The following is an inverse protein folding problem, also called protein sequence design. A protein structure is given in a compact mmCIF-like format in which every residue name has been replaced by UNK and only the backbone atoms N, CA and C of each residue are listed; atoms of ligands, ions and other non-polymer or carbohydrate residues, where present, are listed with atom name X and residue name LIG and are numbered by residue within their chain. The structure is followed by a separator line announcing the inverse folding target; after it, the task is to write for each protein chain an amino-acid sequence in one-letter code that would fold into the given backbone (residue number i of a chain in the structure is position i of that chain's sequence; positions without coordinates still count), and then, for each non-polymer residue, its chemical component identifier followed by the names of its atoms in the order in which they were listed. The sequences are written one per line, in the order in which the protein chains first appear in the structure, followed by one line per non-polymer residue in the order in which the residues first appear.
data_IF_367950115514
#
_entry.id   IF_367950115514
#
_cell.length_a   1.000
_cell.length_b   1.000
_cell.length_c   1.000
_cell.angle_alpha   90.00
_cell.angle_beta   90.00
_cell.angle_gamma   90.00
#
_symmetry.space_group_name_H-M   'P 1'
#
loop_
_entity.id
_entity.type
_entity.pdbx_description
1 polymer ?
#
# COMPACT_ATOMS: atom_id res chain seq x y z
N UNK A 1 -3.05 75.52 48.11
CA UNK A 1 -2.28 74.27 47.90
C UNK A 1 -2.48 72.87 48.62
N UNK A 2 -3.87 72.12 48.73
CA UNK A 2 -4.35 70.70 49.44
C UNK A 2 -4.18 69.30 48.32
N UNK A 3 -2.98 69.06 49.07
CA UNK A 3 -2.78 67.82 47.63
C UNK A 3 -3.94 67.07 48.11
N UNK A 4 -4.50 66.47 47.26
CA UNK A 4 -5.59 65.30 46.80
C UNK A 4 -4.85 64.17 46.43
N UNK A 5 -4.02 63.61 47.28
CA UNK A 5 -3.71 62.26 47.23
C UNK A 5 -4.79 61.05 46.05
N UNK A 6 -4.71 60.99 45.52
CA UNK A 6 -5.89 59.82 44.69
C UNK A 6 -5.30 58.48 45.43
N UNK A 7 -6.03 58.20 46.25
CA UNK A 7 -5.79 56.44 46.58
C UNK A 7 -5.85 55.85 45.43
N UNK A 8 -4.87 54.92 45.19
CA UNK A 8 -5.01 53.87 43.79
C UNK A 8 -5.35 52.57 45.02
N UNK A 9 -6.66 52.51 44.35
CA UNK A 9 -7.52 51.35 44.96
C UNK A 9 -7.16 50.01 44.51
N UNK A 10 -6.04 49.57 44.83
CA UNK A 10 -5.63 48.38 44.83
C UNK A 10 -6.95 46.85 44.80
N UNK A 11 -7.68 46.97 43.25
CA UNK A 11 -8.66 46.03 42.42
C UNK A 11 -8.07 44.71 42.59
N UNK A 12 -7.84 44.05 43.38
CA UNK A 12 -7.65 42.76 43.42
C UNK A 12 -9.14 41.77 43.26
N UNK A 13 -8.75 41.84 42.07
CA UNK A 13 -9.75 40.74 40.95
C UNK A 13 -9.19 39.70 40.52
N UNK A 14 -9.34 38.33 41.28
CA UNK A 14 -8.92 37.63 41.26
C UNK A 14 -9.95 36.61 40.11
N UNK A 15 -9.52 36.79 38.29
CA UNK A 15 -10.22 36.30 37.65
C UNK A 15 -10.15 34.41 37.24
N UNK A 16 -10.98 34.52 36.87
CA UNK A 16 -10.77 33.01 36.06
C UNK A 16 -9.60 32.86 34.93
N UNK A 17 -8.29 32.27 35.19
CA UNK A 17 -7.67 32.44 34.57
C UNK A 17 -7.24 31.59 33.57
N UNK A 18 -8.18 30.52 33.28
CA UNK A 18 -8.30 29.49 32.10
C UNK A 18 -9.47 30.17 31.18
N UNK A 19 -9.21 31.57 31.22
CA UNK A 19 -9.72 32.04 29.50
C UNK A 19 -9.77 33.96 29.57
N UNK A 20 -9.78 34.53 30.56
CA UNK A 20 -9.24 35.88 30.76
C UNK A 20 -7.79 36.06 31.41
N UNK A 21 -7.20 37.04 30.52
CA UNK A 21 -5.71 37.31 30.52
C UNK A 21 -5.26 38.77 31.12
N UNK A 22 -5.11 39.50 31.90
CA UNK A 22 -5.04 40.73 31.86
C UNK A 22 -3.68 41.44 31.33
N UNK A 23 -4.11 42.72 30.53
CA UNK A 23 -3.25 43.51 30.03
C UNK A 23 -3.05 44.87 30.48
N UNK A 24 -2.18 45.45 30.55
CA UNK A 24 -1.88 47.00 30.56
C UNK A 24 -2.36 46.95 32.15
N UNK A 25 -1.88 46.82 33.15
CA UNK A 25 -2.21 47.60 34.62
C UNK A 25 -3.51 47.57 35.22
N UNK A 26 -4.32 46.63 35.31
CA UNK A 26 -6.02 46.37 35.33
C UNK A 26 -6.42 46.45 34.81
N UNK A 27 -6.08 47.39 33.69
CA UNK A 27 -7.25 48.72 32.72
C UNK A 27 -8.16 47.34 31.34
N UNK A 28 -6.81 46.46 30.85
CA UNK A 28 -7.63 46.00 29.80
C UNK A 28 -7.87 44.41 30.51
N UNK A 29 -8.20 43.38 29.73
CA UNK A 29 -8.17 42.04 30.01
C UNK A 29 -8.85 41.83 28.35
N UNK A 30 -8.08 40.52 27.87
CA UNK A 30 -8.53 39.65 26.90
C UNK A 30 -8.90 38.75 27.37
N UNK A 31 -9.39 38.27 26.02
CA UNK A 31 -10.68 36.89 26.24
C UNK A 31 -9.76 35.94 25.33
N UNK A 32 -9.39 34.74 25.29
CA UNK A 32 -9.23 33.98 25.15
C UNK A 32 -10.43 33.03 24.24
N UNK A 33 -11.40 33.10 24.30
CA UNK A 33 -12.49 32.61 23.18
C UNK A 33 -12.23 33.70 22.10
N UNK A 34 -12.14 34.66 22.43
CA UNK A 34 -12.99 35.80 21.61
C UNK A 34 -11.56 36.38 20.95
N UNK A 35 -10.16 36.59 21.04
CA UNK A 35 -8.95 36.89 21.17
C UNK A 35 -9.03 38.04 21.05
N UNK A 36 -10.26 39.08 21.76
CA UNK A 36 -10.26 40.64 21.70
C UNK A 36 -9.84 40.91 22.93
N UNK A 37 -9.54 42.27 23.11
CA UNK A 37 -8.99 43.08 24.17
C UNK A 37 -10.06 44.11 24.56
N UNK A 38 -10.61 43.94 25.69
CA UNK A 38 -11.99 44.79 25.88
C UNK A 38 -11.29 45.92 27.58
N UNK A 39 -11.84 46.83 27.76
CA UNK A 39 -11.63 47.36 29.05
C UNK A 39 -12.20 46.98 30.37
N UNK A 40 -11.90 46.77 31.23
CA UNK A 40 -12.38 46.76 32.63
C UNK A 40 -12.39 48.17 33.62
N UNK A 41 -11.59 48.95 33.05
CA UNK A 41 -11.93 49.92 34.04
C UNK A 41 -13.11 50.76 34.89
N UNK A 42 -14.00 50.55 34.34
CA UNK A 42 -14.94 50.95 35.13
C UNK A 42 -15.91 49.59 35.60
N UNK A 43 -15.99 48.66 35.03
CA UNK A 43 -16.95 47.74 36.03
C UNK A 43 -16.21 46.75 36.51
N UNK A 44 -14.59 46.01 36.17
CA UNK A 44 -14.02 45.14 36.87
C UNK A 44 -14.68 44.08 36.59
N UNK A 45 -14.76 43.30 37.21
CA UNK A 45 -15.73 41.90 37.16
C UNK A 45 -16.94 41.76 36.69
N UNK A 46 -17.77 42.85 36.56
CA UNK A 46 -18.96 43.62 35.86
C UNK A 46 -18.54 43.13 34.39
N UNK A 47 -17.83 43.90 33.85
CA UNK A 47 -17.51 44.14 32.36
C UNK A 47 -17.20 42.39 31.93
N UNK A 48 -16.54 41.86 32.90
CA UNK A 48 -15.82 40.30 32.42
C UNK A 48 -16.94 39.47 32.12
N UNK A 49 -18.21 39.58 33.27
CA UNK A 49 -19.02 38.36 33.27
C UNK A 49 -20.19 39.00 32.21
N UNK A 50 -20.38 40.52 31.58
CA UNK A 50 -20.88 41.23 30.70
C UNK A 50 -20.62 40.35 29.48
N UNK A 51 -19.30 40.70 29.12
CA UNK A 51 -18.35 40.40 27.67
C UNK A 51 -18.71 38.60 27.90
N UNK A 52 -18.38 37.78 28.95
CA UNK A 52 -18.70 36.08 28.72
C UNK A 52 -20.15 35.92 28.07
N UNK A 53 -21.18 36.79 28.66
CA UNK A 53 -22.61 36.07 28.66
C UNK A 53 -23.17 37.23 27.23
N UNK A 54 -21.86 38.20 26.87
CA UNK A 54 -22.32 38.40 25.43
C UNK A 54 -22.88 37.34 24.58
N UNK A 55 -23.89 38.00 23.33
CA UNK A 55 -24.18 36.64 22.12
C UNK A 55 -23.10 36.05 21.07
N UNK A 56 -22.11 36.87 21.33
CA UNK A 56 -20.89 36.65 20.61
C UNK A 56 -19.64 35.37 21.24
N UNK A 57 -19.30 35.70 22.56
CA UNK A 57 -19.09 34.83 23.15
C UNK A 57 -19.28 33.22 23.46
N UNK A 58 -21.30 33.62 24.02
CA UNK A 58 -22.19 32.38 24.07
C UNK A 58 -22.00 31.71 21.91
N UNK A 59 -22.34 32.42 21.11
CA UNK A 59 -22.25 31.86 19.90
C UNK A 59 -21.25 30.85 19.67
N UNK A 60 -19.84 31.30 20.19
CA UNK A 60 -18.74 30.70 20.00
C UNK A 60 -18.71 29.32 20.62
N UNK A 61 -18.89 29.58 21.69
CA UNK A 61 -18.78 28.80 22.96
C UNK A 61 -19.90 27.61 22.14
N UNK A 62 -20.65 27.80 21.75
CA UNK A 62 -21.63 26.64 21.12
C UNK A 62 -21.19 26.00 19.85
N UNK A 63 -20.53 26.53 19.07
CA UNK A 63 -19.36 26.06 17.84
C UNK A 63 -18.45 25.57 18.20
N UNK A 64 -17.47 26.16 19.35
CA UNK A 64 -16.65 25.07 20.17
C UNK A 64 -17.11 24.16 20.48
N UNK A 65 -18.07 23.83 21.50
CA UNK A 65 -18.84 22.14 22.05
C UNK A 65 -19.16 21.48 20.63
N UNK A 66 -19.66 22.34 19.61
CA UNK A 66 -20.25 21.30 18.82
C UNK A 66 -18.99 20.76 17.15
N UNK A 67 -18.16 21.75 17.66
CA UNK A 67 -17.17 21.22 16.31
C UNK A 67 -16.30 20.17 17.95
N UNK A 68 -15.73 18.72 16.54
CA UNK A 68 -14.90 17.93 17.04
C UNK A 68 -13.28 18.21 16.88
N UNK A 69 -12.55 18.19 17.67
CA UNK A 69 -11.19 18.85 17.95
C UNK A 69 -10.62 17.16 16.83
N UNK A 70 -10.06 18.21 15.72
CA UNK A 70 -9.36 17.27 14.61
C UNK A 70 -8.20 16.30 15.33
N UNK A 71 -7.64 16.30 16.69
CA UNK A 71 -6.68 15.23 17.07
C UNK A 71 -7.48 13.75 17.65
N UNK A 72 -9.17 14.50 17.50
CA UNK A 72 -9.85 13.34 17.75
C UNK A 72 -10.22 12.43 16.42
N UNK A 73 -10.02 13.08 15.15
CA UNK A 73 -10.23 12.19 14.07
C UNK A 73 -8.95 11.30 13.48
N UNK A 74 -7.49 11.39 14.28
CA UNK A 74 -6.65 11.11 14.35
C UNK A 74 -6.74 9.48 15.32
N UNK A 75 -7.20 8.47 14.77
CA UNK A 75 -7.17 6.54 15.31
C UNK A 75 -5.70 6.83 16.18
N UNK A 76 -5.90 6.40 17.13
CA UNK A 76 -5.00 5.58 18.55
C UNK A 76 -4.24 4.61 17.22
N UNK A 77 -2.80 4.97 17.03
CA UNK A 77 -2.02 4.41 16.30
C UNK A 77 -1.62 3.12 16.80
N UNK A 78 -2.11 1.95 16.08
CA UNK A 78 -2.52 0.43 16.24
C UNK A 78 -0.88 0.40 17.27
N UNK A 79 -1.28 -0.83 18.03
CA UNK A 79 -0.52 -1.20 18.89
C UNK A 79 0.59 -2.00 18.13
N UNK A 80 1.91 -2.12 17.68
CA UNK A 80 3.10 -2.29 17.21
C UNK A 80 3.01 -3.56 17.10
N UNK A 81 2.55 -4.50 18.33
CA UNK A 81 1.86 -6.43 17.60
C UNK A 81 1.24 -6.69 16.93
N UNK A 82 0.04 -5.90 16.65
CA UNK A 82 -1.14 -6.22 15.87
C UNK A 82 -0.39 -5.88 14.38
N UNK A 83 0.29 -4.57 13.93
CA UNK A 83 0.87 -4.35 12.74
C UNK A 83 2.07 -5.76 12.67
N UNK A 84 2.80 -6.05 13.68
CA UNK A 84 4.04 -7.27 13.43
C UNK A 84 2.88 -8.75 13.14
N UNK A 85 1.87 -8.66 13.63
CA UNK A 85 0.72 -10.05 13.29
C UNK A 85 0.44 -9.76 12.09
N UNK A 86 0.32 -8.70 11.20
CA UNK A 86 -0.72 -8.23 9.87
C UNK A 86 0.73 -8.45 9.09
N UNK A 87 1.78 -8.03 9.35
CA UNK A 87 3.05 -8.14 8.58
C UNK A 87 3.43 -9.90 8.35
N UNK A 88 3.31 -10.61 9.22
CA UNK A 88 3.38 -11.85 9.30
C UNK A 88 2.29 -12.91 8.55
N UNK A 89 0.77 -12.19 8.51
CA UNK A 89 0.12 -12.66 7.91
C UNK A 89 0.42 -12.33 6.44
N UNK A 90 0.21 -11.14 6.21
CA UNK A 90 0.70 -11.38 4.55
C UNK A 90 1.89 -11.70 4.28
N UNK A 91 3.12 -12.56 4.51
CA UNK A 91 3.67 -12.99 4.29
C UNK A 91 3.51 -14.46 4.39
N UNK A 92 3.03 -15.07 4.94
CA UNK A 92 2.28 -16.45 5.07
C UNK A 92 1.37 -16.70 3.86
N UNK A 93 0.31 -15.53 3.86
CA UNK A 93 -0.70 -15.67 2.37
C UNK A 93 0.25 -15.82 1.38
N UNK A 94 1.10 -14.68 0.99
CA UNK A 94 2.28 -15.26 0.28
C UNK A 94 2.66 -16.17 -0.81
N UNK A 95 3.21 -17.04 0.76
CA UNK A 95 4.19 -17.86 0.97
C UNK A 95 3.91 -19.14 0.29
N UNK A 96 2.72 -18.86 0.77
CA UNK A 96 1.72 -20.24 0.49
C UNK A 96 0.97 -20.25 -1.06
N UNK A 97 0.94 -18.91 -1.92
CA UNK A 97 0.07 -18.94 -3.07
C UNK A 97 -1.60 -18.95 -2.06
N UNK A 98 -1.65 -18.50 -0.91
CA UNK A 98 -3.03 -18.38 -0.80
C UNK A 98 -3.66 -17.27 -1.36
N UNK A 99 -4.69 -17.17 -1.44
CA UNK A 99 -5.50 -16.39 -2.30
C UNK A 99 -5.91 -15.21 -1.48
N UNK A 100 -5.47 -13.62 -1.84
CA UNK A 100 -5.85 -12.20 -0.67
C UNK A 100 -7.28 -12.28 0.29
N UNK A 101 -8.54 -12.89 -0.92
CA UNK A 101 -9.26 -13.03 0.08
C UNK A 101 -9.87 -13.67 1.06
N UNK A 102 -8.36 -14.49 1.45
CA UNK A 102 -8.24 -15.38 2.75
C UNK A 102 -8.24 -14.35 4.08
N UNK A 103 -7.45 -13.03 3.36
CA UNK A 103 -7.40 -12.15 4.53
C UNK A 103 -8.49 -11.31 5.00
N UNK A 104 -9.78 -11.32 4.24
CA UNK A 104 -11.19 -10.61 4.81
C UNK A 104 -11.41 -11.64 5.38
N UNK A 105 -11.36 -12.97 5.46
CA UNK A 105 -11.86 -13.77 6.38
C UNK A 105 -11.52 -13.93 7.69
N UNK A 106 -9.91 -14.29 7.81
CA UNK A 106 -9.07 -13.77 8.62
C UNK A 106 -9.48 -12.95 9.80
N UNK A 107 -9.73 -11.73 8.93
CA UNK A 107 -9.78 -10.38 10.36
C UNK A 107 -11.07 -10.95 11.29
N UNK A 108 -12.32 -11.14 10.93
CA UNK A 108 -13.11 -11.94 11.43
C UNK A 108 -13.21 -13.46 11.93
N UNK A 109 -12.05 -14.08 11.92
CA UNK A 109 -11.75 -15.39 12.45
C UNK A 109 -11.10 -15.01 13.54
N UNK A 110 -10.15 -14.48 13.46
CA UNK A 110 -9.00 -14.73 14.72
C UNK A 110 -9.52 -13.88 15.91
N UNK A 111 -10.36 -12.79 16.05
CA UNK A 111 -10.70 -12.58 17.50
C UNK A 111 -11.69 -13.69 17.97
N UNK A 112 -12.62 -14.21 17.06
CA UNK A 112 -13.61 -15.49 17.42
C UNK A 112 -13.22 -16.70 17.40
N UNK A 113 -11.38 -17.17 17.18
CA UNK A 113 -10.63 -18.11 17.47
C UNK A 113 -10.03 -17.78 18.68
N UNK A 114 -9.30 -16.49 18.82
CA UNK A 114 -8.75 -16.39 19.96
C UNK A 114 -9.11 -14.90 20.50
N UNK A 115 -10.63 -14.77 21.61
CA UNK A 115 -10.86 -14.00 22.39
C UNK A 115 -10.46 -13.22 23.34
N UNK A 116 -9.68 -14.22 23.69
CA UNK A 116 -8.53 -13.61 25.19
C UNK A 116 -7.43 -12.62 24.71
N UNK A 117 -6.97 -12.79 23.04
CA UNK A 117 -6.06 -11.76 22.44
C UNK A 117 -6.22 -10.58 22.32
N UNK A 118 -5.91 -9.34 22.80
CA UNK A 118 -5.90 -7.92 22.28
C UNK A 118 -5.36 -8.06 20.93
N UNK A 119 -4.47 -8.72 20.71
CA UNK A 119 -3.76 -8.76 19.39
C UNK A 119 -4.70 -9.29 18.43
N UNK A 120 -5.65 -10.45 18.67
CA UNK A 120 -6.32 -10.85 17.47
C UNK A 120 -7.78 -9.21 17.54
N UNK A 121 -7.93 -9.20 18.98
CA UNK A 121 -9.22 -7.80 18.36
C UNK A 121 -8.70 -6.55 17.54
N UNK A 122 -7.58 -6.52 17.93
CA UNK A 122 -6.67 -5.14 16.92
C UNK A 122 -6.24 -5.35 15.59
N UNK A 123 -6.26 -6.55 15.18
CA UNK A 123 -6.27 -7.19 14.00
C UNK A 123 -7.26 -7.04 12.76
N UNK A 124 -6.62 -6.09 11.49
CA UNK A 124 -7.54 -5.86 10.77
C UNK A 124 -6.60 -5.62 9.21
N UNK A 125 -5.70 -6.74 8.70
CA UNK A 125 -5.70 -6.78 7.80
C UNK A 125 -6.87 -7.03 6.49
N UNK A 126 -7.24 -6.60 5.83
CA UNK A 126 -8.22 -6.76 4.86
C UNK A 126 -7.42 -6.95 3.53
N UNK A 127 -7.84 -7.76 2.33
CA UNK A 127 -7.23 -7.90 0.88
C UNK A 127 -6.11 -6.70 0.49
N UNK A 128 -6.26 -5.30 0.88
CA UNK A 128 -5.67 -4.39 0.60
C UNK A 128 -4.27 -4.24 1.17
N UNK A 129 -4.16 -4.13 2.58
CA UNK A 129 -2.89 -4.33 3.01
C UNK A 129 -2.34 -5.58 3.11
N UNK A 130 -2.42 -7.06 2.79
CA UNK A 130 -1.49 -7.47 2.48
C UNK A 130 -0.83 -7.24 0.94
N UNK A 131 -1.86 -7.16 -0.09
CA UNK A 131 -1.63 -6.94 -1.52
C UNK A 131 -0.76 -5.49 -1.52
N UNK A 132 -0.99 -4.39 -0.41
CA UNK A 132 0.18 -3.53 0.00
C UNK A 132 1.81 -3.44 0.33
N UNK A 133 1.64 -4.62 1.69
CA UNK A 133 3.23 -5.81 2.60
C UNK A 133 3.35 -5.93 1.51
N UNK A 134 2.97 -6.98 0.08
CA UNK A 134 3.65 -8.20 -0.54
C UNK A 134 3.85 -6.81 -1.47
N UNK A 135 3.46 -6.03 -2.43
CA UNK A 135 3.72 -5.19 -3.87
C UNK A 135 5.21 -4.24 -3.27
N UNK A 136 4.72 -3.46 -1.98
CA UNK A 136 5.99 -2.50 -2.13
C UNK A 136 6.85 -2.91 -0.87
N UNK A 137 6.47 -3.83 -0.44
CA UNK A 137 7.86 -4.24 0.76
C UNK A 137 8.36 -5.97 0.24
N UNK A 138 7.55 -6.47 0.32
CA UNK A 138 8.43 -8.24 -0.10
C UNK A 138 8.83 -8.23 -1.81
N UNK A 139 7.99 -8.04 -2.54
CA UNK A 139 8.86 -7.59 -3.89
C UNK A 139 9.49 -7.11 -4.59
N UNK A 140 10.09 -5.74 -3.91
CA UNK A 140 11.49 -5.39 -4.19
C UNK A 140 12.28 -5.80 -3.68
N UNK A 141 12.14 -6.40 -2.45
CA UNK A 141 13.24 -7.11 -1.37
C UNK A 141 13.70 -8.17 -2.51
N UNK A 142 12.52 -9.08 -2.69
CA UNK A 142 12.53 -10.35 -3.19
C UNK A 142 13.29 -10.35 -4.78
N UNK A 143 12.76 -8.99 -5.65
CA UNK A 143 13.59 -8.94 -7.28
C UNK A 143 14.79 -8.68 -6.97
N UNK A 144 15.31 -7.29 -6.17
CA UNK A 144 16.44 -7.12 -5.61
C UNK A 144 17.34 -8.20 -5.51
N UNK A 145 16.99 -9.24 -4.59
CA UNK A 145 18.28 -10.18 -4.58
C UNK A 145 18.02 -11.35 -5.73
N UNK A 146 17.35 -11.61 -6.18
CA UNK A 146 17.12 -12.18 -7.62
C UNK A 146 17.58 -11.77 -8.72
N UNK A 147 17.61 -10.65 -8.88
CA UNK A 147 18.35 -9.39 -9.74
C UNK A 147 19.81 -9.17 -9.32
N UNK A 148 20.44 -9.05 -8.35
CA UNK A 148 21.93 -9.35 -7.95
C UNK A 148 22.69 -10.86 -7.93
N UNK A 149 21.88 -11.41 -7.86
CA UNK A 149 21.78 -13.30 -8.32
C UNK A 149 21.99 -13.33 -9.96
N UNK A 150 21.03 -13.11 -10.66
CA UNK A 150 21.07 -12.87 -12.20
C UNK A 150 21.88 -12.28 -12.79
N UNK A 151 22.29 -10.76 -12.18
CA UNK A 151 23.65 -9.91 -12.84
C UNK A 151 25.14 -10.30 -12.72
N UNK A 152 24.90 -11.26 -12.12
CA UNK A 152 26.54 -11.94 -11.84
C UNK A 152 26.57 -13.50 -11.97
N UNK A 153 25.96 -14.29 -13.17
CA UNK A 153 25.49 -15.44 -13.58
C UNK A 153 24.95 -15.25 -15.03
N UNK A 154 25.30 -16.44 -15.35
CA UNK A 154 24.18 -16.41 -16.90
C UNK A 154 22.84 -16.82 -16.51
N UNK A 155 21.95 -16.40 -16.82
CA UNK A 155 20.12 -16.98 -16.88
C UNK A 155 19.37 -17.25 -17.87
N UNK A 156 17.76 -18.03 -17.53
CA UNK A 156 17.45 -18.63 -18.59
C UNK A 156 16.40 -17.38 -18.42
N UNK A 157 15.73 -17.13 -19.71
CA UNK A 157 13.64 -16.35 -19.97
C UNK A 157 12.84 -17.34 -20.00
N UNK A 158 12.30 -17.85 -19.49
CA UNK A 158 10.95 -18.21 -19.53
C UNK A 158 10.00 -17.45 -19.26
N UNK A 159 9.18 -17.85 -20.39
CA UNK A 159 7.79 -17.04 -20.97
C UNK A 159 6.82 -17.66 -21.55
N UNK A 160 5.77 -17.67 -21.13
CA UNK A 160 4.53 -18.21 -21.29
C UNK A 160 3.23 -17.72 -22.26
N UNK A 161 2.43 -18.03 -22.99
CA UNK A 161 2.01 -17.56 -24.23
C UNK A 161 0.46 -18.24 -24.39
N UNK A 162 -0.33 -17.46 -23.58
CA UNK A 162 -1.94 -17.51 -23.43
C UNK A 162 -2.37 -17.53 -24.95
N UNK A 163 -3.16 -18.30 -25.66
CA UNK A 163 -3.81 -18.27 -26.48
C UNK A 163 -5.45 -18.07 -26.15
N UNK A 164 -5.60 -17.49 -24.74
CA UNK A 164 -7.55 -16.96 -24.37
C UNK A 164 -8.22 -16.29 -24.99
N UNK A 165 -8.36 -16.68 -26.50
CA UNK A 165 -9.75 -15.80 -27.25
C UNK A 165 -11.15 -15.14 -26.55
N UNK A 166 -11.08 -15.11 -24.95
CA UNK A 166 -12.09 -14.29 -24.09
C UNK A 166 -12.08 -13.10 -24.39
N UNK A 167 -10.60 -12.51 -24.20
CA UNK A 167 -10.77 -10.70 -24.79
C UNK A 167 -10.45 -10.66 -25.93
N UNK A 168 -11.46 -9.70 -26.45
CA UNK A 168 -11.45 -9.41 -27.82
C UNK A 168 -10.07 -8.49 -28.80
N UNK A 169 -9.68 -9.22 -30.05
CA UNK A 169 -9.63 -8.55 -30.59
C UNK A 169 -8.32 -7.55 -30.63
N UNK A 170 -6.87 -8.02 -30.41
CA UNK A 170 -5.40 -7.18 -30.49
C UNK A 170 -4.69 -7.41 -31.53
N UNK A 171 -4.08 -6.52 -32.45
CA UNK A 171 -3.67 -7.01 -33.76
C UNK A 171 -2.47 -7.65 -33.72
N UNK A 172 -2.71 -8.63 -34.24
CA UNK A 172 -1.80 -9.79 -34.15
C UNK A 172 0.34 -9.81 -34.28
N UNK A 173 0.23 -9.16 -35.39
CA UNK A 173 1.41 -8.28 -36.13
C UNK A 173 2.13 -7.54 -35.29
N UNK A 174 1.73 -6.65 -34.32
CA UNK A 174 2.70 -5.26 -33.71
C UNK A 174 3.16 -6.12 -32.23
N UNK A 175 2.28 -7.10 -31.77
CA UNK A 175 2.67 -7.40 -30.89
C UNK A 175 3.75 -7.81 -30.03
N UNK A 176 4.67 -8.71 -31.18
CA UNK A 176 5.94 -9.44 -31.07
C UNK A 176 7.10 -8.68 -31.06
N UNK A 177 7.07 -7.11 -31.24
CA UNK A 177 8.04 -5.46 -30.80
C UNK A 177 7.81 -5.54 -29.26
N UNK A 178 6.44 -5.28 -29.44
CA UNK A 178 6.16 -4.80 -28.16
C UNK A 178 6.19 -5.58 -26.77
N UNK A 179 6.26 -6.84 -26.95
CA UNK A 179 7.05 -7.95 -26.16
C UNK A 179 8.29 -7.68 -26.11
N UNK A 180 8.95 -8.30 -26.81
CA UNK A 180 10.17 -7.41 -26.64
C UNK A 180 10.52 -6.28 -26.20
N UNK A 181 10.21 -5.19 -26.75
CA UNK A 181 10.79 -3.87 -26.17
C UNK A 181 10.54 -3.91 -24.43
N UNK A 182 8.49 -4.62 -24.13
CA UNK A 182 8.14 -5.16 -23.05
C UNK A 182 9.46 -5.70 -22.04
N UNK A 183 9.72 -6.64 -22.66
CA UNK A 183 10.72 -7.79 -21.80
C UNK A 183 12.10 -6.95 -21.92
N UNK A 184 12.84 -6.41 -22.31
CA UNK A 184 14.22 -5.32 -22.47
C UNK A 184 13.90 -4.71 -21.43
N UNK A 185 12.67 -3.61 -21.48
CA UNK A 185 12.55 -2.78 -20.43
C UNK A 185 12.70 -3.21 -19.29
N UNK A 186 11.57 -4.30 -18.73
CA UNK A 186 11.64 -4.59 -17.67
C UNK A 186 13.15 -5.84 -17.05
N UNK A 187 14.11 -6.31 -18.04
CA UNK A 187 15.74 -6.79 -17.57
C UNK A 187 16.03 -5.37 -17.29
N UNK A 188 16.57 -4.50 -18.06
CA UNK A 188 16.80 -3.27 -17.29
C UNK A 188 16.54 -2.58 -16.53
N UNK A 189 15.02 -2.53 -16.16
CA UNK A 189 14.43 -2.07 -14.87
C UNK A 189 15.00 -2.33 -13.73
N UNK A 190 15.49 -3.71 -13.94
CA UNK A 190 16.53 -4.47 -12.84
C UNK A 190 17.77 -4.59 -12.51
N UNK A 191 17.85 -4.00 -13.64
CA UNK A 191 19.81 -3.95 -13.90
C UNK A 191 20.38 -5.41 -14.42
N UNK A 192 19.63 -6.15 -14.96
CA UNK A 192 19.55 -7.41 -15.83
C UNK A 192 19.92 -7.32 -17.48
N UNK A 193 21.51 -7.27 -17.73
CA UNK A 193 21.62 -7.09 -19.29
C UNK A 193 21.27 -8.37 -20.03
N UNK A 194 20.43 -7.93 -21.43
CA UNK A 194 20.60 -9.10 -22.09
C UNK A 194 21.51 -9.99 -22.28
N UNK A 195 22.75 -9.25 -22.39
CA UNK A 195 23.65 -10.04 -22.62
C UNK A 195 24.10 -11.79 -21.96
N UNK A 196 23.49 -11.33 -20.59
CA UNK A 196 23.71 -13.04 -20.06
C UNK A 196 22.70 -13.99 -19.79
N UNK A 197 21.60 -13.21 -21.04
CA UNK A 197 20.65 -14.20 -21.17
C UNK A 197 21.53 -15.03 -21.98
N UNK A 198 21.18 -16.82 -21.45
CA UNK A 198 22.01 -18.29 -22.44
C UNK A 198 20.75 -18.68 -23.29
N UNK A 199 19.40 -18.91 -22.36
CA UNK A 199 18.74 -19.86 -22.32
C UNK A 199 17.08 -19.25 -22.90
N UNK A 200 16.54 -19.49 -23.85
CA UNK A 200 15.14 -19.21 -23.35
C UNK A 200 14.37 -20.20 -24.05
N UNK A 201 12.80 -19.98 -23.59
CA UNK A 201 11.88 -21.32 -23.33
C UNK A 201 10.63 -20.75 -23.16
N UNK A 202 9.94 -21.40 -24.38
CA UNK A 202 8.53 -20.69 -24.82
C UNK A 202 7.69 -21.80 -25.41
N UNK A 203 6.75 -21.76 -25.47
CA UNK A 203 6.13 -22.39 -25.88
C UNK A 203 5.96 -22.26 -27.69
N UNK A 204 5.16 -22.95 -28.57
CA UNK A 204 5.46 -23.22 -29.85
C UNK A 204 4.81 -22.00 -30.97
N UNK A 205 4.12 -20.92 -30.09
CA UNK A 205 2.94 -20.56 -30.59
C UNK A 205 3.45 -19.26 -31.66
N UNK A 206 2.46 -19.01 -32.44
CA UNK A 206 3.63 -17.80 -34.21
C UNK A 206 4.02 -16.73 -33.32
N UNK A 207 3.61 -16.00 -32.26
CA UNK A 207 4.06 -15.16 -31.71
C UNK A 207 5.41 -15.23 -31.17
N UNK A 208 5.82 -16.34 -30.30
CA UNK A 208 6.75 -16.48 -29.74
C UNK A 208 7.87 -17.20 -31.24
N UNK A 209 7.27 -18.53 -31.53
CA UNK A 209 8.40 -18.88 -32.74
C UNK A 209 8.01 -18.66 -34.49
N UNK A 210 7.27 -17.75 -34.82
CA UNK A 210 7.31 -17.23 -35.74
C UNK A 210 8.86 -16.98 -36.54
N UNK A 211 8.95 -17.62 -37.73
CA UNK A 211 9.72 -17.85 -38.91
C UNK A 211 10.65 -16.35 -39.00
N UNK A 212 8.85 -15.37 -39.17
CA UNK A 212 9.73 -14.39 -39.77
C UNK A 212 10.01 -13.44 -38.77
N UNK A 213 9.16 -13.15 -37.79
CA UNK A 213 9.24 -12.23 -36.67
C UNK A 213 8.77 -12.56 -35.41
N UNK A 214 8.68 -13.72 -34.71
CA UNK A 214 8.64 -14.25 -33.26
C UNK A 214 9.38 -13.60 -32.45
N UNK A 215 8.65 -13.56 -31.31
CA UNK A 215 9.88 -13.18 -30.24
C UNK A 215 11.17 -13.50 -30.00
N UNK A 216 11.45 -15.12 -30.50
CA UNK A 216 12.58 -15.82 -30.49
C UNK A 216 13.54 -15.53 -31.27
N UNK A 217 13.07 -15.23 -32.76
CA UNK A 217 13.68 -14.72 -33.70
C UNK A 217 14.49 -13.55 -33.37
N UNK A 218 13.53 -12.61 -32.95
CA UNK A 218 13.83 -11.11 -32.26
C UNK A 218 15.30 -11.27 -31.34
N UNK A 219 14.95 -11.97 -30.48
CA UNK A 219 15.37 -12.50 -29.50
C UNK A 219 17.33 -12.78 -29.61
N UNK A 220 17.45 -13.76 -30.84
CA UNK A 220 18.45 -14.21 -31.54
C UNK A 220 19.12 -13.53 -32.73
N UNK A 221 18.36 -12.38 -33.35
CA UNK A 221 19.10 -11.36 -34.20
C UNK A 221 19.79 -10.36 -32.96
N UNK A 222 19.29 -10.20 -31.69
CA UNK A 222 19.72 -9.44 -31.23
C UNK A 222 20.97 -10.07 -30.02
N UNK A 223 20.69 -11.37 -30.05
CA UNK A 223 21.79 -12.42 -29.40
C UNK A 223 22.15 -13.64 -29.68
N UNK A 224 23.51 -13.47 -30.67
CA UNK A 224 23.89 -14.65 -31.05
C UNK A 224 24.05 -16.21 -30.42
N UNK A 225 24.14 -15.87 -29.22
CA UNK A 225 24.14 -17.36 -28.54
C UNK A 225 23.48 -17.30 -27.55
N UNK A 226 22.09 -17.18 -27.87
CA UNK A 226 20.49 -17.23 -27.01
C UNK A 226 20.56 -19.38 -27.66
N UNK A 227 20.72 -20.06 -26.58
CA UNK A 227 20.10 -21.34 -26.99
C UNK A 227 18.61 -21.42 -26.82
N UNK A 228 17.47 -22.38 -27.90
CA UNK A 228 15.85 -22.54 -27.68
C UNK A 228 16.28 -23.26 -26.58
N UNK A 229 15.61 -23.84 -25.57
CA UNK A 229 14.68 -25.40 -25.62
C UNK A 229 13.93 -25.74 -25.93
N UNK A 230 12.89 -24.28 -25.58
CA UNK A 230 11.40 -24.98 -26.10
C UNK A 230 10.26 -25.12 -24.83
N UNK A 231 9.37 -25.02 -24.71
CA UNK A 231 8.35 -25.45 -23.77
C UNK A 231 8.66 -26.64 -22.60
N UNK A 232 9.29 -26.89 -21.55
CA UNK A 232 8.97 -27.87 -20.78
C UNK A 232 7.85 -28.51 -20.78
N UNK A 233 6.59 -27.70 -20.14
CA UNK A 233 5.19 -28.31 -20.04
C UNK A 233 4.91 -28.64 -21.65
N UNK A 234 5.48 -28.49 -22.85
CA UNK A 234 4.94 -28.89 -24.00
C UNK A 234 5.63 -30.49 -23.82
N UNK A 235 6.71 -30.47 -23.91
CA UNK A 235 8.03 -31.55 -23.86
C UNK A 235 7.28 -32.39 -22.89
N UNK A 236 6.63 -32.28 -21.69
CA UNK A 236 6.20 -33.74 -20.71
C UNK A 236 4.99 -34.06 -21.24
N UNK A 237 4.14 -32.96 -21.69
CA UNK A 237 2.96 -33.39 -22.54
C UNK A 237 3.57 -34.27 -23.07
N UNK A 238 4.24 -34.13 -24.40
CA UNK A 238 4.60 -34.98 -25.75
C UNK A 238 5.23 -36.17 -24.79
N UNK A 239 5.99 -36.00 -24.13
CA UNK A 239 6.36 -37.62 -24.11
C UNK A 239 5.30 -38.15 -22.96
N UNK A 240 4.79 -37.74 -22.63
CA UNK A 240 3.47 -38.89 -21.77
C UNK A 240 2.33 -39.01 -23.28
N UNK A 241 1.79 -38.30 -23.95
CA UNK A 241 1.02 -38.54 -25.20
C UNK A 241 1.89 -40.03 -25.92
N UNK A 242 3.38 -39.72 -26.17
CA UNK A 242 4.59 -40.92 -26.81
C UNK A 242 4.06 -42.27 -25.75
N UNK A 243 4.28 -42.07 -24.45
CA UNK A 243 4.17 -43.30 -23.39
C UNK A 243 2.80 -43.87 -23.64
N UNK A 244 1.64 -42.90 -24.20
CA UNK A 244 0.65 -43.64 -23.99
C UNK A 244 0.43 -44.65 -25.29
N UNK A 245 0.95 -43.67 -26.35
CA UNK A 245 0.69 -44.03 -27.39
C UNK A 245 1.29 -45.50 -27.57
N UNK A 246 2.75 -45.91 -27.34
CA UNK A 246 3.32 -47.22 -26.92
C UNK A 246 2.62 -48.16 -26.20
N UNK A 247 1.73 -47.39 -25.15
CA UNK A 247 1.15 -48.61 -24.12
C UNK A 247 0.00 -48.99 -25.14
N UNK A 248 -0.70 -47.82 -25.66
CA UNK A 248 -1.96 -48.79 -26.51
C UNK A 248 -1.46 -49.60 -27.84
N UNK A 249 -0.41 -49.23 -28.48
CA UNK A 249 -0.14 -50.30 -29.86
C UNK A 249 0.84 -51.55 -28.71
N UNK A 250 1.17 -51.55 -27.80
CA UNK A 250 1.39 -53.04 -26.93
C UNK A 250 0.04 -53.68 -26.72
N UNK A 251 -1.11 -52.92 -26.38
CA UNK A 251 -2.22 -53.77 -25.61
C UNK A 251 -3.55 -54.13 -26.20
N UNK A 252 -3.25 -53.31 -27.80
CA UNK A 252 -3.83 -53.57 -29.02
C UNK A 252 -3.88 -54.63 -30.13
N UNK A 253 -2.76 -55.70 -29.38
CA UNK A 253 -2.35 -56.66 -30.74
C UNK A 253 -3.12 -58.05 -30.74
N UNK A 254 -4.01 -58.06 -29.18
CA UNK A 254 -4.55 -59.27 -28.09
C UNK A 254 -6.10 -58.94 -28.97
N UNK A 255 -6.74 -58.51 -29.96
CA UNK A 255 -7.82 -58.17 -30.29
C UNK A 255 -7.89 -58.87 -31.60
N UNK A 256 -7.62 -60.07 -32.02
CA UNK A 256 -8.16 -61.17 -32.86
C UNK A 256 -9.05 -61.46 -32.67
#
# INVERSE_FOLDING_TARGET
MSEFKAKRIKRDCNFDKNWVKELHGNTYARCTLCCSNFSISHGGRNDVTTHVHGKHNMEMAKAASSSRCISSMFKPNKAAAAIKAEAVWSMFVAKHNLTLLTSDHANKLFPKMFPDSEIAKQFSCGRTKPTAVVKQALAPHSLSKVASVASNSSFSLLMDGSNDKTDKSCIILEWQLIFFAALKSSLESQGLQFSYAMAFMCDTTNVMKGARSGVQKLLKDGHLHLYDVGCICHLADLTQQEETRILRSMVLPFHN
#
